data_IF_870347550901
#
_entry.id   IF_870347550901
#
_cell.length_a   1.000
_cell.length_b   1.000
_cell.length_c   1.000
_cell.angle_alpha   90.00
_cell.angle_beta   90.00
_cell.angle_gamma   90.00
#
_symmetry.space_group_name_H-M   'P 1'
#
loop_
_entity.id
_entity.type
_entity.pdbx_description
1 polymer ?
#
# COMPACT_ATOMS: atom_id res chain seq x y z
N UNK A 1 8.77 -31.58 -5.27
CA UNK A 1 7.89 -30.14 -4.74
C UNK A 1 8.43 -29.56 -3.70
N UNK A 2 9.41 -28.81 -3.84
CA UNK A 2 10.29 -27.90 -3.19
C UNK A 2 10.24 -26.18 -3.56
N UNK A 3 9.07 -25.77 -3.08
CA UNK A 3 9.13 -24.54 -3.44
C UNK A 3 8.42 -23.86 -2.10
N UNK A 4 9.09 -24.00 -1.12
CA UNK A 4 7.88 -23.57 0.23
C UNK A 4 8.55 -22.50 1.50
N UNK A 5 10.11 -22.31 1.44
CA UNK A 5 10.70 -20.95 2.30
C UNK A 5 11.09 -19.87 1.53
N UNK A 6 11.89 -20.18 0.84
CA UNK A 6 12.98 -18.80 -0.03
C UNK A 6 11.65 -18.25 -0.94
N UNK A 7 10.81 -18.42 -1.46
CA UNK A 7 9.77 -17.80 -2.33
C UNK A 7 8.90 -17.70 -1.72
N UNK A 8 8.64 -18.15 -0.46
CA UNK A 8 7.58 -17.17 0.61
C UNK A 8 8.40 -16.16 1.43
N UNK A 9 8.81 -16.19 1.74
CA UNK A 9 10.11 -15.12 2.21
C UNK A 9 9.78 -13.82 1.31
N UNK A 10 10.22 -13.87 0.19
CA UNK A 10 10.42 -12.92 -0.92
C UNK A 10 8.97 -12.17 -1.53
N UNK A 11 7.94 -13.63 -1.54
CA UNK A 11 6.37 -13.34 -1.36
C UNK A 11 5.74 -12.41 -0.90
N UNK A 12 6.23 -12.35 0.91
CA UNK A 12 6.29 -11.82 1.79
C UNK A 12 6.58 -10.34 2.10
N UNK A 13 7.71 -10.13 1.56
CA UNK A 13 8.36 -8.88 1.46
C UNK A 13 7.73 -8.23 0.20
N UNK A 14 7.55 -8.48 -0.56
CA UNK A 14 6.79 -8.15 -2.06
C UNK A 14 5.81 -7.59 -1.42
N UNK A 15 4.40 -8.74 -1.18
CA UNK A 15 3.39 -8.18 -0.52
C UNK A 15 3.85 -7.16 0.88
N UNK A 16 4.40 -7.32 1.39
CA UNK A 16 4.45 -6.05 2.70
C UNK A 16 4.64 -4.76 2.34
N UNK A 17 5.40 -4.98 1.13
CA UNK A 17 6.29 -3.18 0.55
C UNK A 17 4.52 -2.74 -0.28
N UNK A 18 3.89 -3.65 -1.29
CA UNK A 18 2.56 -3.34 -1.86
C UNK A 18 1.81 -3.01 -0.44
N UNK A 19 1.42 -3.55 0.25
CA UNK A 19 0.21 -3.34 1.66
C UNK A 19 1.01 -1.95 1.96
N UNK A 20 2.17 -2.09 2.26
CA UNK A 20 2.53 -0.85 3.11
C UNK A 20 2.67 0.87 2.28
N UNK A 21 2.51 0.26 1.02
CA UNK A 21 2.36 1.88 -0.30
C UNK A 21 1.09 1.91 -0.19
N UNK A 22 0.32 1.00 -0.13
CA UNK A 22 -1.81 1.54 -0.43
C UNK A 22 -1.93 2.07 0.77
N UNK A 23 -0.97 1.05 1.90
CA UNK A 23 -1.49 1.70 3.31
C UNK A 23 -1.33 3.55 3.27
N UNK A 24 -0.47 4.12 2.76
CA UNK A 24 0.60 5.30 2.64
C UNK A 24 -0.72 5.78 1.49
N UNK A 25 -0.84 5.92 0.71
CA UNK A 25 -1.63 6.38 -0.63
C UNK A 25 -3.21 6.05 0.34
N UNK A 26 -3.85 5.41 1.13
CA UNK A 26 -5.11 5.52 1.74
C UNK A 26 -4.84 6.23 2.68
N UNK A 27 -3.78 6.77 3.59
CA UNK A 27 -3.50 7.76 5.27
C UNK A 27 -3.55 9.09 4.65
N UNK A 28 -2.33 9.14 2.85
CA UNK A 28 -2.99 10.55 2.86
C UNK A 28 -3.68 11.32 1.87
N UNK A 29 -5.03 10.24 1.97
CA UNK A 29 -6.22 10.75 1.24
C UNK A 29 -7.11 11.38 2.36
N UNK A 30 -7.90 12.24 1.91
CA UNK A 30 -8.29 13.06 2.76
C UNK A 30 -9.68 12.09 3.70
N UNK A 31 -9.49 12.79 4.76
CA UNK A 31 -10.62 11.77 5.87
C UNK A 31 -11.99 12.10 5.38
N UNK A 32 -12.74 10.86 5.57
CA UNK A 32 -14.09 10.89 4.84
C UNK A 32 -14.13 10.29 3.83
N UNK A 33 -13.10 10.39 2.66
CA UNK A 33 -13.19 10.40 1.41
C UNK A 33 -12.86 8.89 1.18
N UNK A 34 -13.92 7.64 0.38
CA UNK A 34 -13.61 6.56 -0.27
C UNK A 34 -12.66 6.52 -0.58
N UNK A 35 -11.36 5.77 -0.42
CA UNK A 35 -10.13 5.26 -0.93
C UNK A 35 -10.55 3.93 -1.87
N UNK A 36 -9.84 3.96 -2.74
CA UNK A 36 -9.70 3.09 -4.02
C UNK A 36 -8.01 2.21 -4.26
N UNK A 37 -7.77 1.48 -3.58
CA UNK A 37 -6.62 0.82 -4.00
C UNK A 37 -6.91 0.18 -5.39
N UNK A 38 -5.64 -0.26 -6.21
CA UNK A 38 -5.48 -0.89 -7.17
C UNK A 38 -4.25 -1.34 -7.39
N UNK A 39 -4.49 -2.61 -7.66
CA UNK A 39 -2.50 -3.07 -7.31
C UNK A 39 -2.62 -4.92 -8.32
N UNK A 40 -1.93 -4.64 -8.80
CA UNK A 40 -1.90 -6.13 -9.83
C UNK A 40 -1.10 -7.38 -8.85
N UNK A 41 -0.47 -7.48 -7.34
CA UNK A 41 -0.23 -8.12 -6.38
C UNK A 41 -1.67 -8.41 -5.74
N UNK A 42 -2.12 -9.52 -6.56
CA UNK A 42 -3.77 -10.40 -5.94
C UNK A 42 -3.44 -10.49 -4.00
N UNK A 43 -2.22 -10.60 -3.44
CA UNK A 43 -1.97 -11.10 -2.26
C UNK A 43 -2.21 -10.23 -1.33
N UNK A 44 -1.94 -8.47 -1.59
CA UNK A 44 -1.82 -7.35 -1.34
C UNK A 44 -3.71 -7.10 -1.55
N UNK A 45 -4.30 -7.21 -2.42
CA UNK A 45 -6.00 -6.96 -2.80
C UNK A 45 -6.56 -7.92 -1.68
N UNK A 46 -5.85 -9.04 -1.75
CA UNK A 46 -6.84 -10.22 -0.70
C UNK A 46 -6.33 -9.57 0.60
N UNK A 47 -5.37 -8.88 1.04
CA UNK A 47 -5.18 -8.89 2.44
C UNK A 47 -6.08 -7.33 2.87
N UNK A 48 -6.29 -6.59 1.67
CA UNK A 48 -7.21 -5.11 1.97
C UNK A 48 -8.33 -5.44 2.49
N UNK A 49 -9.00 -6.09 0.99
CA UNK A 49 -10.23 -6.50 0.79
C UNK A 49 -10.73 -7.68 2.48
N UNK A 50 -9.71 -8.69 2.90
CA UNK A 50 -10.38 -8.74 4.30
C UNK A 50 -9.74 -8.27 5.21
N UNK A 51 -9.38 -7.18 5.47
CA UNK A 51 -8.81 -6.34 6.54
C UNK A 51 -7.78 -7.43 7.07
N UNK A 52 -7.38 -8.46 6.86
CA UNK A 52 -6.53 -9.67 7.25
C UNK A 52 -4.98 -10.34 6.46
N UNK A 53 -3.82 -10.48 6.91
CA UNK A 53 -3.39 -10.82 6.53
C UNK A 53 -2.58 -12.36 7.25
N UNK A 54 -2.17 -13.15 6.49
CA UNK A 54 -1.13 -14.04 6.55
C UNK A 54 -0.54 -14.11 7.91
N UNK A 55 0.88 -12.99 7.67
CA UNK A 55 1.75 -12.87 8.45
C UNK A 55 1.14 -11.27 9.61
N UNK A 56 2.20 -11.79 10.78
CA UNK A 56 1.93 -10.78 11.59
C UNK A 56 2.09 -8.93 11.56
N UNK A 57 2.97 -8.84 10.18
CA UNK A 57 3.83 -8.04 9.64
C UNK A 57 2.57 -7.27 9.13
N UNK A 58 1.90 -8.06 7.95
CA UNK A 58 1.08 -7.43 7.48
C UNK A 58 0.08 -7.40 8.02
N UNK A 59 -0.60 -7.35 9.53
CA UNK A 59 -1.56 -7.37 10.23
C UNK A 59 -1.10 -5.88 10.71
N UNK A 60 0.10 -5.75 11.82
CA UNK A 60 0.53 -5.02 12.30
C UNK A 60 0.18 -3.43 11.46
N UNK A 61 0.36 -3.64 9.86
CA UNK A 61 0.19 -2.15 9.22
C UNK A 61 -1.17 -1.87 9.15
N UNK A 62 -2.00 -3.31 8.64
CA UNK A 62 -3.44 -2.70 8.67
C UNK A 62 -3.82 -2.00 10.31
N UNK A 63 -3.39 -2.99 11.32
CA UNK A 63 -4.20 -2.14 12.47
C UNK A 63 -3.45 -0.52 12.66
N UNK A 64 -2.26 -0.77 12.58
CA UNK A 64 -2.01 0.84 12.86
C UNK A 64 -2.60 1.67 12.23
N UNK A 65 -2.74 1.29 10.23
CA UNK A 65 -3.75 1.92 9.42
C UNK A 65 -5.01 2.30 10.23
N UNK A 66 -6.12 1.23 10.65
CA UNK A 66 -6.82 1.22 11.35
C UNK A 66 -7.14 2.36 12.53
N UNK A 67 -6.16 2.29 13.60
CA UNK A 67 -5.66 3.09 14.59
C UNK A 67 -5.65 4.57 14.06
N UNK A 68 -4.97 5.04 12.87
CA UNK A 68 -5.11 6.35 12.30
C UNK A 68 -6.17 6.35 11.91
N UNK A 69 -6.72 5.60 11.41
CA UNK A 69 -8.22 6.74 10.16
C UNK A 69 -8.67 4.90 10.56
N UNK A 70 -9.36 4.75 12.13
CA UNK A 70 -10.29 4.16 12.19
C UNK A 70 -11.51 3.69 10.72
N UNK A 71 -11.83 5.04 10.03
CA UNK A 71 -12.90 4.67 9.24
C UNK A 71 -12.64 3.77 7.98
N UNK A 72 -11.61 3.69 7.29
CA UNK A 72 -10.89 3.04 6.33
C UNK A 72 -11.32 1.22 7.08
N UNK A 73 -11.07 1.04 8.03
CA UNK A 73 -12.27 -0.41 8.28
C UNK A 73 -13.46 -0.94 7.73
N UNK A 74 -14.03 0.49 7.29
CA UNK A 74 -15.38 0.03 6.55
C UNK A 74 -15.19 -0.28 5.32
N UNK A 75 -15.81 -1.41 4.64
CA UNK A 75 -16.35 -1.83 3.35
C UNK A 75 -17.00 -0.91 2.23
N UNK A 76 -17.12 0.26 3.14
CA UNK A 76 -18.13 2.19 2.29
C UNK A 76 -16.59 2.68 2.02
N UNK A 77 -15.58 2.45 2.77
CA UNK A 77 -14.29 3.42 2.66
C UNK A 77 -13.50 2.76 1.73
N UNK A 78 -12.92 1.55 2.13
CA UNK A 78 -11.80 1.15 1.43
C UNK A 78 -11.97 0.04 0.51
N UNK A 79 -11.80 0.11 -0.62
CA UNK A 79 -12.34 -0.75 -1.62
C UNK A 79 -11.01 -1.56 -2.60
N UNK A 80 -10.22 -2.24 -2.56
CA UNK A 80 -9.13 -3.33 -3.41
C UNK A 80 -9.97 -3.82 -4.82
N UNK A 81 -8.79 -2.97 -5.24
CA UNK A 81 -9.03 -4.34 -6.57
C UNK A 81 -8.46 -4.76 -7.54
N UNK A 82 -8.14 -6.04 -8.15
CA UNK A 82 -6.57 -6.71 -8.78
C UNK A 82 -6.97 -6.26 -9.93
N UNK A 83 -5.94 -5.86 -10.87
CA UNK A 83 -5.78 -5.89 -11.98
C UNK A 83 -4.97 -7.14 -12.55
N UNK A 84 -5.64 -7.24 -13.21
CA UNK A 84 -4.40 -8.65 -14.29
C UNK A 84 -3.80 -8.01 -15.54
N UNK A 85 -2.59 -8.76 -16.08
CA UNK A 85 -1.77 -8.47 -17.19
C UNK A 85 -0.72 -6.77 -16.75
N UNK A 86 -0.21 -6.73 -17.84
CA UNK A 86 0.59 -5.49 -17.95
C UNK A 86 0.08 -4.41 -17.37
N UNK A 87 -1.16 -4.39 -16.25
CA UNK A 87 -1.82 -2.59 -15.89
C UNK A 87 -1.51 -2.48 -14.62
N UNK A 88 -0.13 -2.01 -14.53
CA UNK A 88 0.30 -1.11 -13.44
C UNK A 88 1.96 -0.57 -13.60
N UNK A 89 1.68 -0.10 -14.63
CA UNK A 89 3.56 -0.04 -15.40
C UNK A 89 3.88 1.12 -14.67
N UNK A 90 3.39 2.37 -14.76
CA UNK A 90 3.73 3.42 -13.98
C UNK A 90 3.87 3.10 -12.63
N UNK A 91 3.08 2.59 -11.64
CA UNK A 91 3.35 2.57 -10.50
C UNK A 91 4.67 1.41 -10.16
N UNK A 92 5.09 0.59 -11.28
CA UNK A 92 6.28 -0.49 -11.19
C UNK A 92 7.19 0.51 -11.66
N UNK A 93 7.03 1.03 -12.51
CA UNK A 93 8.49 1.85 -13.16
C UNK A 93 8.81 2.76 -11.75
N UNK A 94 7.98 3.69 -11.40
CA UNK A 94 7.99 4.29 -10.24
C UNK A 94 8.81 4.12 -9.05
N UNK A 95 8.91 2.80 -8.93
CA UNK A 95 8.85 1.90 -7.59
C UNK A 95 10.18 1.45 -7.79
N UNK A 96 10.57 1.06 -8.64
CA UNK A 96 12.14 0.89 -9.15
C UNK A 96 13.32 1.94 -9.98
N UNK A 97 12.66 2.73 -10.22
CA UNK A 97 13.44 4.36 -10.76
C UNK A 97 13.79 5.32 -9.27
N UNK A 98 15.33 6.34 -9.58
CA UNK A 98 15.60 6.88 -8.72
C UNK A 98 14.50 8.27 -8.76
N UNK A 99 14.32 9.07 -7.38
CA UNK A 99 13.87 10.11 -7.47
C UNK A 99 13.82 11.46 -8.38
N UNK A 100 14.66 11.80 -8.93
CA UNK A 100 15.33 13.07 -9.57
C UNK A 100 14.13 11.97 -11.15
N UNK A 101 14.03 10.67 -12.12
CA UNK A 101 13.71 10.15 -12.80
C UNK A 101 12.04 10.54 -12.24
N UNK A 102 11.60 9.99 -11.43
CA UNK A 102 10.31 10.46 -10.79
C UNK A 102 9.75 11.68 -10.93
N UNK A 103 10.47 12.55 -10.71
CA UNK A 103 10.38 13.80 -10.62
C UNK A 103 9.64 14.28 -12.40
N UNK A 104 10.49 13.99 -12.81
CA UNK A 104 10.27 14.43 -14.06
C UNK A 104 9.23 13.75 -14.73
N UNK A 105 9.04 12.54 -14.52
CA UNK A 105 7.76 12.12 -15.30
C UNK A 105 6.38 13.01 -14.48
N UNK A 106 6.67 13.89 -13.12
CA UNK A 106 5.39 14.03 -12.63
C UNK A 106 5.34 15.62 -13.43
N UNK A 107 6.54 16.15 -13.56
CA UNK A 107 6.53 17.70 -14.03
C UNK A 107 5.32 18.60 -14.62
N UNK A 108 5.28 17.59 -15.44
CA UNK A 108 3.88 17.49 -16.49
C UNK A 108 2.67 17.37 -16.22
N UNK A 109 2.21 16.48 -15.24
CA UNK A 109 1.04 16.33 -15.11
C UNK A 109 0.04 16.89 -14.05
N UNK A 110 -0.76 17.71 -14.61
CA UNK A 110 -1.11 18.70 -14.02
C UNK A 110 -2.43 17.69 -12.83
N UNK A 111 -2.15 18.69 -11.48
CA UNK A 111 -2.61 18.03 -10.65
C UNK A 111 -1.98 16.90 -10.01
N UNK A 112 -0.58 16.66 -10.34
CA UNK A 112 0.21 15.78 -9.75
C UNK A 112 0.98 16.73 -8.50
N UNK A 113 1.02 16.51 -7.08
CA UNK A 113 1.99 16.79 -6.25
C UNK A 113 2.91 15.79 -5.44
N UNK A 114 3.82 16.42 -4.91
CA UNK A 114 4.95 15.61 -4.46
C UNK A 114 4.16 15.68 -2.92
N UNK A 115 4.49 14.87 -1.92
CA UNK A 115 4.07 14.90 -0.84
C UNK A 115 4.89 14.19 -0.10
N UNK A 116 4.99 15.10 0.97
CA UNK A 116 6.01 14.19 2.48
C UNK A 116 5.35 13.67 3.41
N UNK A 117 5.84 12.32 3.45
CA UNK A 117 5.25 10.91 4.07
C UNK A 117 5.50 10.93 5.36
N UNK A 118 6.58 11.38 5.44
CA UNK A 118 7.46 11.06 6.91
C UNK A 118 7.01 10.90 8.06
N UNK A 119 5.93 12.18 8.35
CA UNK A 119 4.74 12.70 9.67
C UNK A 119 4.17 11.18 9.72
N UNK A 120 3.79 10.86 8.46
CA UNK A 120 2.15 9.06 8.33
C UNK A 120 3.09 7.95 8.59
N UNK A 121 4.61 7.97 8.06
CA UNK A 121 5.34 6.66 8.75
C UNK A 121 5.50 7.14 10.20
N UNK A 122 5.89 7.99 10.47
CA UNK A 122 6.17 8.05 12.11
C UNK A 122 5.01 7.46 13.14
N UNK A 123 3.84 8.40 12.60
CA UNK A 123 2.55 7.52 12.71
C UNK A 123 2.46 6.13 12.73
N UNK A 124 2.55 5.74 11.48
CA UNK A 124 2.43 4.03 12.06
C UNK A 124 3.74 3.30 12.68
N UNK A 125 4.50 4.19 12.92
CA UNK A 125 5.63 3.50 13.68
C UNK A 125 4.98 3.16 15.09
N UNK A 126 4.42 4.57 15.80
CA UNK A 126 3.91 4.86 17.00
C UNK A 126 2.21 3.87 17.47
N UNK A 127 1.67 4.00 16.27
CA UNK A 127 0.37 3.60 16.19
C UNK A 127 -0.52 2.08 17.09
N UNK A 128 1.22 1.12 17.34
CA UNK A 128 0.34 0.15 18.28
C UNK A 128 1.99 0.06 19.08
N UNK A 129 1.95 -0.40 20.31
CA UNK A 129 3.02 -0.35 21.10
C UNK A 129 3.52 -1.85 20.94
N UNK A 130 4.45 -1.63 20.26
CA UNK A 130 5.74 -3.36 20.16
C UNK A 130 5.35 -4.28 21.33
#
# INVERSE_FOLDING_TARGET
MRILAADTEAIEGICFYELLSAALGALVSEPGTPVIVVSDNRACVEVLGKMRGKSAALNSILQRMMVIRPELAGAATLHAYHLSGERNLLADQISRSDISFNRSIFAGIRGAAERDVSGILAALARALPS
#
